data_IF_764361844397
#
_entry.id   IF_764361844397
#
_cell.length_a   1.000
_cell.length_b   1.000
_cell.length_c   1.000
_cell.angle_alpha   90.00
_cell.angle_beta   90.00
_cell.angle_gamma   90.00
#
_symmetry.space_group_name_H-M   'P 1'
#
loop_
_entity.id
_entity.type
_entity.pdbx_description
1 polymer ?
#
# COMPACT_ATOMS: atom_id res chain seq x y z
N UNK A 1 19.17 25.83 10.59
CA UNK A 1 18.93 25.31 9.44
C UNK A 1 18.73 23.88 10.14
N UNK A 2 17.64 22.63 10.57
CA UNK A 2 18.04 21.54 9.85
C UNK A 2 18.43 21.10 8.89
N UNK A 3 19.25 20.15 9.03
CA UNK A 3 20.57 20.07 8.07
C UNK A 3 19.22 19.14 7.32
N UNK A 4 18.94 19.30 5.79
CA UNK A 4 18.76 18.16 4.75
C UNK A 4 19.19 16.99 4.82
N UNK A 5 18.30 16.04 5.65
CA UNK A 5 18.93 14.20 5.37
C UNK A 5 19.39 14.22 3.62
N UNK A 6 20.29 14.64 3.46
CA UNK A 6 20.54 13.50 1.90
C UNK A 6 20.19 12.57 2.54
N UNK A 7 19.24 11.55 2.17
CA UNK A 7 19.43 10.23 1.32
C UNK A 7 20.60 9.69 1.05
N UNK A 8 21.01 8.68 1.21
CA UNK A 8 22.09 8.19 0.38
C UNK A 8 22.13 7.20 -0.73
N UNK A 9 20.94 7.42 -1.07
CA UNK A 9 20.03 6.74 -2.29
C UNK A 9 20.31 7.59 -3.67
N UNK A 10 20.38 7.39 -4.61
CA UNK A 10 19.84 8.41 -5.82
C UNK A 10 18.30 8.14 -5.89
N UNK A 11 17.90 9.24 -5.30
CA UNK A 11 16.62 8.93 -5.47
C UNK A 11 16.06 9.72 -6.68
N UNK A 12 16.90 10.44 -7.67
CA UNK A 12 16.32 10.55 -9.28
C UNK A 12 16.48 9.21 -9.86
N UNK A 13 16.96 8.45 -9.41
CA UNK A 13 17.34 6.99 -10.95
C UNK A 13 16.17 6.34 -9.84
N UNK A 14 16.29 6.20 -8.38
CA UNK A 14 14.91 5.60 -8.17
C UNK A 14 13.43 5.49 -8.83
N UNK A 15 13.30 7.22 -9.19
CA UNK A 15 12.26 7.58 -9.78
C UNK A 15 12.03 7.57 -11.08
N UNK A 16 13.39 7.02 -12.21
CA UNK A 16 13.21 6.93 -12.98
C UNK A 16 12.74 5.41 -13.44
N UNK A 17 13.25 4.71 -12.56
CA UNK A 17 12.79 3.36 -12.87
C UNK A 17 11.38 2.98 -12.78
N UNK A 18 10.22 3.90 -12.36
CA UNK A 18 9.14 4.15 -11.98
C UNK A 18 8.54 4.54 -13.75
N UNK A 19 9.10 5.29 -14.36
CA UNK A 19 8.79 5.55 -15.69
C UNK A 19 8.47 4.51 -16.23
N UNK A 20 9.61 3.45 -16.20
CA UNK A 20 9.96 2.56 -17.02
C UNK A 20 8.74 1.27 -16.83
N UNK A 21 8.07 1.24 -15.64
CA UNK A 21 6.74 -0.23 -14.99
C UNK A 21 5.59 0.87 -15.21
N UNK A 22 5.01 0.21 -16.85
CA UNK A 22 3.67 0.14 -16.42
C UNK A 22 2.91 0.19 -15.20
N UNK A 23 2.63 1.65 -14.34
CA UNK A 23 2.01 1.35 -13.25
C UNK A 23 0.92 0.68 -13.05
N UNK A 24 1.36 -0.57 -12.58
CA UNK A 24 0.10 -1.59 -11.71
C UNK A 24 -0.63 -0.83 -10.90
N UNK A 25 -1.56 -0.84 -10.54
CA UNK A 25 -2.18 -0.29 -9.48
C UNK A 25 -3.49 -1.63 -8.59
N UNK A 26 -2.41 -1.86 -7.36
CA UNK A 26 -3.31 -3.01 -6.27
C UNK A 26 -3.86 -2.07 -5.70
N UNK A 27 -5.09 -2.35 -5.82
CA UNK A 27 -6.06 -1.91 -4.87
C UNK A 27 -7.25 -2.61 -4.03
N UNK A 28 -6.96 -2.37 -2.27
CA UNK A 28 -7.12 -3.28 -2.06
C UNK A 28 -6.47 -4.85 -1.23
N UNK A 29 -5.32 -5.63 -2.18
CA UNK A 29 -4.77 -6.58 -2.19
C UNK A 29 -4.27 -6.55 -1.17
N UNK A 30 -4.81 -7.57 -0.41
CA UNK A 30 -3.65 -8.16 0.61
C UNK A 30 -2.93 -9.85 0.27
N UNK A 31 -1.72 -9.64 -0.27
CA UNK A 31 -0.82 -10.76 -0.61
C UNK A 31 -0.38 -11.66 0.77
N UNK A 32 -1.65 -11.99 1.36
CA UNK A 32 -0.74 -12.73 2.66
C UNK A 32 -0.64 -14.18 2.27
N UNK A 33 1.23 -14.35 2.48
CA UNK A 33 0.75 -15.96 1.76
C UNK A 33 0.13 -17.15 2.77
N UNK A 34 -0.88 -17.08 1.56
CA UNK A 34 -1.98 -18.50 2.21
C UNK A 34 -0.98 -19.92 2.51
N UNK A 35 -0.17 -19.74 1.58
CA UNK A 35 0.67 -21.46 2.00
C UNK A 35 2.02 -20.94 3.28
N UNK A 36 1.57 -19.90 3.85
CA UNK A 36 3.04 -20.61 5.03
C UNK A 36 2.07 -20.99 5.89
N UNK A 37 2.88 -22.65 5.32
CA UNK A 37 2.38 -23.77 5.70
C UNK A 37 2.52 -24.01 7.41
N UNK A 38 1.70 -24.18 8.35
CA UNK A 38 2.24 -23.82 9.63
C UNK A 38 2.31 -22.86 10.47
N UNK A 39 2.75 -21.63 9.68
CA UNK A 39 2.43 -20.32 10.40
C UNK A 39 1.48 -19.95 10.71
N UNK A 40 1.47 -19.23 12.36
CA UNK A 40 0.36 -18.90 12.40
C UNK A 40 -0.09 -17.36 12.16
N UNK A 41 -1.04 -16.67 12.05
CA UNK A 41 -1.28 -15.38 11.55
C UNK A 41 -1.37 -14.82 13.24
N UNK A 42 -0.80 -13.98 14.13
CA UNK A 42 -1.17 -13.67 15.60
C UNK A 42 -2.25 -12.45 15.42
N UNK A 43 -1.88 -11.62 14.71
CA UNK A 43 -2.42 -10.41 14.64
C UNK A 43 -2.52 -9.94 12.88
N UNK A 44 -3.91 -10.49 13.18
CA UNK A 44 -4.87 -10.20 11.87
C UNK A 44 -5.14 -8.97 10.81
N UNK A 45 -5.13 -7.81 11.45
CA UNK A 45 -4.63 -6.93 10.62
C UNK A 45 -4.96 -5.53 11.79
N UNK A 46 -3.39 -4.53 11.43
CA UNK A 46 -4.11 -3.26 12.13
C UNK A 46 -3.73 -2.42 11.05
N UNK A 47 -4.99 -1.80 10.71
CA UNK A 47 -5.00 -0.59 9.72
C UNK A 47 -4.78 0.79 10.28
N UNK A 48 -3.57 1.40 9.97
CA UNK A 48 -3.43 2.53 10.23
C UNK A 48 -3.27 3.13 8.27
N UNK A 49 -4.00 4.57 8.67
CA UNK A 49 -3.77 5.76 7.63
C UNK A 49 -3.28 7.09 7.43
N UNK A 50 -2.57 7.33 6.84
CA UNK A 50 -2.44 8.74 6.80
C UNK A 50 -3.01 9.26 5.09
N UNK A 51 -2.82 10.56 5.07
CA UNK A 51 -3.27 11.20 4.06
C UNK A 51 -2.43 10.39 2.88
N UNK A 52 -3.22 9.91 1.81
CA UNK A 52 -2.96 9.15 0.67
C UNK A 52 -1.95 7.81 0.95
N UNK A 53 -2.09 7.04 2.21
CA UNK A 53 -1.49 6.32 2.39
C UNK A 53 -2.25 5.08 3.30
N UNK A 54 -2.32 4.21 3.12
CA UNK A 54 -3.22 3.30 3.99
C UNK A 54 -2.03 1.95 4.57
N UNK A 55 -2.06 1.32 5.37
CA UNK A 55 -0.80 0.26 6.16
C UNK A 55 -1.39 -0.41 6.77
N UNK A 56 -1.03 -1.77 5.89
CA UNK A 56 -2.08 -2.98 6.64
C UNK A 56 -0.86 -3.95 7.33
N UNK A 57 -1.25 -4.02 8.74
CA UNK A 57 -0.11 -4.87 9.05
C UNK A 57 -0.59 -6.10 9.73
N UNK A 58 0.41 -7.15 9.44
CA UNK A 58 0.30 -8.66 10.13
C UNK A 58 1.25 -9.10 10.94
N UNK A 59 1.35 -10.07 11.63
CA UNK A 59 2.07 -10.67 12.56
C UNK A 59 2.26 -12.52 12.44
N UNK A 60 3.14 -12.69 12.14
CA UNK A 60 3.11 -14.28 11.93
C UNK A 60 3.87 -14.96 12.91
N UNK A 61 3.53 -15.75 13.84
CA UNK A 61 3.82 -17.09 14.78
C UNK A 61 5.26 -18.15 14.32
N UNK A 62 5.69 -18.70 14.38
CA UNK A 62 6.38 -19.75 13.72
C UNK A 62 5.69 -20.68 14.31
N UNK A 63 5.69 -21.96 13.58
CA UNK A 63 5.23 -23.20 14.25
C UNK A 63 6.33 -24.26 15.26
N UNK A 64 7.33 -24.12 14.81
CA UNK A 64 8.75 -24.63 15.39
C UNK A 64 8.73 -23.68 16.58
N UNK A 65 8.81 -22.08 16.73
CA UNK A 65 9.02 -21.01 17.51
C UNK A 65 8.82 -20.75 18.15
N UNK A 66 8.23 -20.74 19.18
CA UNK A 66 7.57 -19.06 20.00
C UNK A 66 8.53 -18.00 19.73
N UNK A 67 9.72 -18.12 19.48
CA UNK A 67 10.59 -17.33 19.46
C UNK A 67 10.95 -16.56 17.88
N UNK A 68 10.53 -16.95 16.55
CA UNK A 68 10.62 -16.75 15.84
C UNK A 68 9.41 -16.06 15.23
N UNK A 69 8.87 -14.72 14.64
CA UNK A 69 8.18 -13.86 14.00
C UNK A 69 8.66 -13.25 12.66
N UNK A 70 7.37 -13.26 11.78
CA UNK A 70 7.55 -11.97 10.60
C UNK A 70 6.31 -11.49 10.69
N UNK A 71 6.94 -10.31 10.67
CA UNK A 71 6.39 -9.07 10.90
C UNK A 71 6.03 -8.58 9.09
N UNK A 72 4.71 -8.35 8.88
CA UNK A 72 4.69 -8.17 7.42
C UNK A 72 3.87 -6.62 7.17
N UNK A 73 4.41 -5.41 6.73
CA UNK A 73 3.35 -4.44 6.64
C UNK A 73 3.25 -4.11 4.88
N UNK A 74 2.40 -3.61 4.27
CA UNK A 74 1.38 -3.32 3.32
C UNK A 74 1.33 -2.21 3.15
N UNK A 75 2.17 -1.23 2.91
CA UNK A 75 1.53 0.40 2.29
C UNK A 75 1.09 0.61 1.31
N UNK A 76 -0.06 0.70 1.43
CA UNK A 76 -0.95 0.88 -0.35
C UNK A 76 -1.00 2.82 -0.14
N UNK A 77 -0.26 3.17 -1.68
CA UNK A 77 -0.06 4.42 -2.02
C UNK A 77 -1.06 4.95 -2.97
N UNK A 78 -1.34 5.96 -3.06
CA UNK A 78 -2.12 6.78 -4.78
C UNK A 78 -1.50 6.02 -5.33
N UNK A 79 -0.34 6.24 -5.44
CA UNK A 79 0.46 5.80 -7.39
C UNK A 79 2.00 5.41 -6.82
N UNK A 80 3.12 4.49 -7.97
CA UNK A 80 3.71 4.02 -7.99
C UNK A 80 5.01 4.69 -7.24
N UNK A 81 5.18 6.31 -7.68
CA UNK A 81 5.93 7.16 -6.67
C UNK A 81 5.37 7.15 -5.74
N UNK A 82 4.40 7.36 -5.05
CA UNK A 82 4.10 8.07 -3.69
C UNK A 82 4.88 6.24 -3.07
N UNK A 83 4.34 5.30 -3.59
CA UNK A 83 5.07 4.16 -2.93
C UNK A 83 6.69 4.23 -2.56
N UNK A 84 7.33 4.75 -3.93
CA UNK A 84 8.74 5.09 -3.76
C UNK A 84 8.99 5.80 -2.60
N UNK A 85 8.33 6.89 -2.61
CA UNK A 85 8.38 7.91 -1.54
C UNK A 85 8.43 7.35 0.01
N UNK A 86 7.12 6.42 0.01
CA UNK A 86 6.62 5.48 1.29
C UNK A 86 8.15 4.39 1.56
N UNK A 87 8.88 4.16 0.39
CA UNK A 87 9.74 3.57 0.73
C UNK A 87 11.09 4.34 1.09
N UNK A 88 11.21 5.26 0.45
CA UNK A 88 12.66 6.32 1.08
C UNK A 88 12.22 6.54 2.46
N UNK A 89 10.87 7.30 3.08
CA UNK A 89 10.46 7.24 4.53
C UNK A 89 10.64 6.11 5.41
N UNK A 90 10.36 5.30 5.05
CA UNK A 90 11.11 4.15 5.55
C UNK A 90 12.66 3.56 5.85
N UNK A 91 13.21 4.05 4.75
CA UNK A 91 14.54 3.48 4.80
C UNK A 91 15.56 4.57 4.83
N UNK A 92 15.00 6.11 5.23
CA UNK A 92 15.54 6.78 6.35
C UNK A 92 14.85 6.81 7.70
N UNK A 93 13.77 6.16 7.92
CA UNK A 93 13.71 5.79 9.49
C UNK A 93 14.24 4.53 9.73
N UNK A 94 14.96 4.49 9.09
CA UNK A 94 16.34 2.80 9.42
C UNK A 94 17.70 3.56 9.91
N UNK A 95 18.31 2.88 11.08
CA UNK A 95 19.11 3.40 11.71
C UNK A 95 20.54 3.16 10.96
N UNK A 96 20.19 2.07 9.96
CA UNK A 96 20.97 2.12 9.09
C UNK A 96 21.63 3.20 8.11
N UNK A 97 23.15 3.51 8.05
CA UNK A 97 23.42 4.67 7.17
C UNK A 97 22.96 4.21 5.69
N UNK A 98 22.97 3.34 5.07
CA UNK A 98 22.71 2.62 3.77
C UNK A 98 22.38 1.41 4.12
N UNK A 99 21.43 1.14 3.63
CA UNK A 99 20.46 -0.66 3.58
C UNK A 99 21.49 -1.04 1.83
N UNK A 100 22.19 -1.98 1.69
CA UNK A 100 22.46 -2.66 0.56
C UNK A 100 20.98 -2.83 -0.20
N UNK A 101 20.87 -3.14 -1.18
CA UNK A 101 20.39 -3.84 -2.43
C UNK A 101 19.73 -4.96 -2.40
N UNK A 102 18.41 -5.38 -2.38
CA UNK A 102 17.60 -6.10 -2.21
C UNK A 102 18.00 -7.30 -3.73
N UNK A 103 17.15 -8.81 -3.51
CA UNK A 103 16.56 -9.12 -4.69
C UNK A 103 16.91 -8.72 -5.84
N UNK A 104 17.20 -8.84 -6.60
CA UNK A 104 16.76 -7.47 -8.01
C UNK A 104 15.27 -7.73 -9.04
N UNK A 105 14.61 -9.22 -8.52
CA UNK A 105 13.51 -9.97 -8.74
C UNK A 105 12.43 -8.92 -7.93
N UNK A 106 12.93 -8.55 -6.83
CA UNK A 106 11.54 -8.15 -6.07
C UNK A 106 11.12 -6.99 -6.44
N UNK A 107 9.79 -6.52 -7.07
CA UNK A 107 9.40 -5.12 -7.20
C UNK A 107 10.13 -4.43 -8.17
N UNK A 108 10.03 -3.07 -8.13
CA UNK A 108 10.67 -2.07 -8.88
C UNK A 108 12.56 -1.79 -8.28
N UNK A 109 11.85 -1.92 -7.36
CA UNK A 109 12.90 -1.58 -6.41
C UNK A 109 13.16 -2.63 -5.01
N UNK A 110 14.36 -3.19 -4.55
CA UNK A 110 14.06 -3.41 -3.15
C UNK A 110 15.62 -3.05 -2.81
N UNK A 111 15.49 -3.47 -1.11
CA UNK A 111 16.42 -3.18 -0.25
C UNK A 111 16.62 -3.87 1.15
N UNK A 112 18.02 -4.34 1.55
CA UNK A 112 17.87 -5.23 2.47
C UNK A 112 18.38 -4.86 3.80
N UNK A 113 18.24 -5.80 4.84
CA UNK A 113 19.08 -5.35 6.16
C UNK A 113 20.37 -5.97 5.69
N UNK A 114 21.66 -5.80 6.18
CA UNK A 114 22.94 -6.36 5.96
C UNK A 114 22.50 -7.77 7.18
N UNK A 115 24.36 -8.14 6.81
CA UNK A 115 24.49 -9.53 7.19
C UNK A 115 24.89 -9.04 9.07
N UNK A 116 24.58 -9.78 10.25
CA UNK A 116 24.53 -9.51 11.38
C UNK A 116 23.46 -8.51 12.38
N UNK A 117 22.25 -7.92 11.16
CA UNK A 117 20.98 -7.42 11.71
C UNK A 117 20.03 -8.29 11.54
N UNK A 118 18.90 -8.05 12.20
CA UNK A 118 17.72 -9.01 11.86
C UNK A 118 17.34 -8.43 10.82
N UNK A 119 17.07 -9.76 10.13
CA UNK A 119 16.48 -9.67 8.40
C UNK A 119 15.13 -8.80 8.13
N UNK A 120 15.32 -8.19 7.35
CA UNK A 120 14.45 -7.32 6.75
C UNK A 120 14.61 -7.33 5.65
N UNK A 121 13.39 -6.74 4.78
CA UNK A 121 13.53 -6.42 2.88
C UNK A 121 12.52 -5.43 3.01
N UNK A 122 12.43 -4.63 2.36
CA UNK A 122 11.66 -3.56 1.87
C UNK A 122 11.90 -3.45 0.29
N UNK A 123 10.71 -3.44 -0.19
CA UNK A 123 10.52 -2.99 -1.91
C UNK A 123 9.40 -2.25 -1.84
N UNK A 124 9.00 -1.60 -3.47
CA UNK A 124 8.11 -1.47 -3.86
C UNK A 124 7.76 -2.12 -5.22
N UNK A 125 6.52 -2.16 -5.63
CA UNK A 125 5.71 -2.84 -6.14
C UNK A 125 4.08 -1.93 -6.93
N UNK A 126 4.40 -1.71 -8.01
CA UNK A 126 3.16 -0.75 -8.21
C UNK A 126 2.83 0.35 -7.06
N UNK A 127 1.49 0.36 -6.84
CA UNK A 127 1.47 1.36 -5.81
C UNK A 127 1.52 0.80 -4.54
N UNK A 128 2.49 -0.28 -4.27
CA UNK A 128 2.53 -0.93 -3.09
C UNK A 128 3.88 -0.80 -2.29
N UNK A 129 4.36 -0.47 -1.16
CA UNK A 129 5.51 -0.41 -0.34
C UNK A 129 5.10 -1.49 0.83
N UNK A 130 6.26 -2.31 0.66
CA UNK A 130 6.18 -3.60 1.22
C UNK A 130 7.47 -3.79 1.82
N UNK A 131 7.03 -4.30 3.60
CA UNK A 131 8.16 -4.57 4.38
C UNK A 131 8.05 -5.52 5.07
N UNK A 132 8.81 -6.42 4.56
CA UNK A 132 8.98 -7.79 5.72
C UNK A 132 10.25 -8.08 6.53
N UNK A 133 9.72 -8.09 7.72
CA UNK A 133 10.78 -8.06 8.77
C UNK A 133 10.59 -9.20 9.85
N UNK A 134 12.06 -9.87 10.76
CA UNK A 134 11.85 -10.59 11.62
C UNK A 134 12.58 -10.23 12.66
N UNK A 135 11.47 -9.99 13.63
CA UNK A 135 11.42 -8.73 15.27
C UNK A 135 11.98 -10.04 16.20
N UNK A 136 11.64 -11.30 15.89
CA UNK A 136 11.70 -12.02 17.36
C UNK A 136 13.43 -12.71 17.78
N UNK A 137 13.56 -13.14 18.90
CA UNK A 137 15.02 -13.64 18.84
C UNK A 137 15.44 -14.37 17.93
N UNK A 138 14.68 -15.64 17.77
CA UNK A 138 15.08 -16.38 16.37
C UNK A 138 14.92 -15.93 15.17
N UNK A 139 16.11 -15.34 14.17
CA UNK A 139 16.06 -14.79 13.39
C UNK A 139 15.12 -16.03 12.11
N UNK A 140 14.35 -15.57 11.45
CA UNK A 140 13.83 -16.39 10.15
C UNK A 140 14.26 -15.17 8.96
N UNK A 141 14.66 -15.84 7.92
CA UNK A 141 14.67 -15.37 6.65
C UNK A 141 13.55 -14.92 5.91
N UNK A 142 13.75 -13.94 5.66
CA UNK A 142 12.34 -13.15 4.99
C UNK A 142 12.56 -12.79 4.01
N UNK A 143 13.64 -13.23 2.90
CA UNK A 143 13.62 -13.55 1.51
C UNK A 143 12.75 -14.29 0.88
N UNK A 144 12.31 -15.47 1.20
CA UNK A 144 11.16 -16.23 0.87
C UNK A 144 9.73 -15.63 1.09
N UNK A 145 9.60 -14.71 2.17
CA UNK A 145 7.99 -14.30 2.35
C UNK A 145 8.13 -13.16 1.45
N UNK A 146 8.86 -12.29 1.12
CA UNK A 146 9.14 -11.33 0.60
C UNK A 146 8.66 -12.00 -1.84
N UNK A 147 9.29 -13.17 -1.69
CA UNK A 147 9.13 -13.72 -3.33
C UNK A 147 7.84 -14.09 -3.15
N UNK A 148 7.33 -14.32 -2.25
CA UNK A 148 6.07 -15.38 -1.78
C UNK A 148 4.89 -14.47 -2.40
N UNK A 149 4.71 -13.13 -1.36
CA UNK A 149 4.43 -11.88 -1.33
C UNK A 149 4.20 -11.21 -3.04
N UNK A 150 5.49 -11.37 -3.91
CA UNK A 150 5.63 -10.55 -4.29
C UNK A 150 5.21 -11.67 -5.97
N UNK A 151 5.07 -12.71 -6.02
CA UNK A 151 4.48 -13.68 -6.85
C UNK A 151 3.54 -13.61 -7.09
N UNK A 152 2.73 -13.59 -5.70
CA UNK A 152 1.34 -13.41 -6.12
C UNK A 152 0.68 -11.89 -6.74
N UNK A 153 1.23 -11.04 -6.34
CA UNK A 153 1.21 -10.11 -6.98
C UNK A 153 1.50 -10.34 -8.46
N UNK A 154 2.17 -11.04 -9.08
CA UNK A 154 2.44 -11.35 -10.29
C UNK A 154 1.17 -12.19 -10.81
N UNK A 155 0.47 -13.57 -9.77
CA UNK A 155 -0.18 -14.34 -10.65
C UNK A 155 -1.66 -14.49 -10.78
N UNK A 156 -1.56 -13.07 -9.44
CA UNK A 156 -3.02 -13.14 -9.28
C UNK A 156 -3.64 -11.82 -10.76
N UNK A 157 -4.51 -12.50 -11.59
CA UNK A 157 -4.99 -11.06 -12.97
C UNK A 157 -5.83 -10.31 -11.36
N UNK A 158 -4.96 -8.82 -11.56
CA UNK A 158 -6.20 -7.86 -10.75
C UNK A 158 -7.42 -7.63 -11.03
N UNK A 159 -7.96 -8.02 -9.78
CA UNK A 159 -9.01 -8.45 -9.30
C UNK A 159 -9.79 -7.39 -9.70
N UNK A 160 -10.82 -8.56 -10.61
CA UNK A 160 -12.60 -8.04 -10.44
C UNK A 160 -13.27 -8.21 -9.54
N UNK A 161 -12.47 -9.42 -8.55
CA UNK A 161 -13.47 -10.46 -7.66
C UNK A 161 -14.14 -9.46 -6.24
N UNK A 162 -13.40 -8.23 -5.71
CA UNK A 162 -13.71 -7.62 -4.65
C UNK A 162 -14.02 -5.93 -5.11
N UNK A 163 -14.39 -5.96 -6.13
CA UNK A 163 -13.94 -4.31 -6.21
C UNK A 163 -15.51 -3.48 -5.66
N UNK A 164 -15.42 -2.50 -5.23
CA UNK A 164 -16.26 -1.68 -4.91
C UNK A 164 -15.98 -0.64 -6.50
N UNK A 165 -16.86 -0.33 -7.44
CA UNK A 165 -17.29 0.26 -8.08
C UNK A 165 -17.50 1.45 -7.50
N UNK A 166 -16.41 2.34 -8.34
CA UNK A 166 -16.50 4.18 -7.81
C UNK A 166 -16.67 4.43 -8.94
N UNK A 167 -17.32 5.68 -9.27
CA UNK A 167 -17.83 6.31 -10.84
C UNK A 167 -18.17 7.64 -10.13
N UNK A 168 -18.39 8.58 -11.09
CA UNK A 168 -18.31 10.03 -11.15
C UNK A 168 -19.06 10.32 -12.52
N UNK A 169 -19.96 11.63 -12.63
CA UNK A 169 -20.71 12.04 -13.08
C UNK A 169 -19.93 12.30 -14.30
N UNK A 170 -18.80 13.42 -14.31
CA UNK A 170 -17.82 13.85 -15.25
C UNK A 170 -16.39 13.30 -14.90
N UNK A 171 -15.62 12.99 -15.96
CA UNK A 171 -14.27 12.61 -15.49
C UNK A 171 -13.18 13.84 -15.70
N UNK A 172 -13.94 15.20 -15.98
CA UNK A 172 -12.95 16.46 -15.74
C UNK A 172 -13.61 17.81 -14.78
N UNK A 173 -12.99 18.20 -14.05
CA UNK A 173 -13.87 19.44 -13.65
C UNK A 173 -12.70 21.07 -13.21
N UNK A 174 -13.21 21.82 -13.05
CA UNK A 174 -12.39 22.83 -12.98
C UNK A 174 -11.79 23.05 -11.48
N UNK A 175 -10.83 23.75 -10.84
CA UNK A 175 -10.67 23.98 -9.60
C UNK A 175 -11.71 24.88 -8.89
N UNK A 176 -12.05 24.07 -7.62
CA UNK A 176 -13.59 24.86 -7.05
C UNK A 176 -15.01 24.64 -6.92
N UNK A 177 -14.82 23.11 -8.37
CA UNK A 177 -16.16 22.77 -8.70
C UNK A 177 -15.98 21.31 -7.73
N UNK A 178 -17.71 21.00 -8.43
CA UNK A 178 -17.92 19.53 -7.24
C UNK A 178 -18.32 18.45 -8.31
N UNK A 179 -17.72 17.59 -8.15
CA UNK A 179 -17.85 16.40 -8.97
C UNK A 179 -18.43 15.54 -8.32
N UNK A 180 -19.64 14.91 -8.81
CA UNK A 180 -20.64 14.09 -8.05
C UNK A 180 -19.93 12.11 -7.91
N UNK A 181 -19.67 11.66 -6.96
CA UNK A 181 -19.34 10.56 -6.69
C UNK A 181 -20.35 9.63 -6.71
N UNK A 182 -20.17 8.28 -7.18
CA UNK A 182 -21.01 7.03 -6.83
C UNK A 182 -20.69 6.11 -6.62
N UNK A 183 -20.80 5.07 -5.27
CA UNK A 183 -20.18 3.68 -5.34
C UNK A 183 -21.30 2.93 -5.22
N UNK A 184 -21.05 1.50 -5.89
CA UNK A 184 -21.39 0.95 -5.74
C UNK A 184 -21.00 -0.64 -5.03
N UNK A 185 -21.71 -1.29 -4.17
CA UNK A 185 -20.90 -2.24 -3.03
C UNK A 185 -21.71 -3.78 -4.16
N UNK A 186 -20.15 -4.45 -4.34
CA UNK A 186 -21.02 -6.11 -3.96
C UNK A 186 -21.89 -6.47 -3.28
N UNK A 187 -22.10 -6.07 -2.41
CA UNK A 187 -23.05 -6.54 -1.28
C UNK A 187 -23.20 -5.77 -0.28
N UNK A 188 -24.44 -5.12 0.22
CA UNK A 188 -24.26 -4.93 1.66
C UNK A 188 -23.59 -5.08 2.57
N UNK A 189 -22.85 -3.33 3.19
CA UNK A 189 -22.07 -3.47 4.42
C UNK A 189 -22.75 -3.90 5.75
N UNK A 190 -22.24 -4.98 6.45
CA UNK A 190 -23.40 -5.34 7.80
C UNK A 190 -23.23 -4.54 8.47
N UNK A 191 -23.44 -4.62 10.03
CA UNK A 191 -23.97 -3.91 10.79
C UNK A 191 -22.58 -2.85 11.74
N UNK A 192 -21.58 -3.36 11.07
CA UNK A 192 -20.07 -2.95 11.93
C UNK A 192 -18.96 -2.53 10.76
N UNK A 193 -19.73 -2.67 9.42
CA UNK A 193 -19.11 -2.15 8.06
C UNK A 193 -18.94 -0.69 8.19
N UNK A 194 -17.80 -0.25 7.34
CA UNK A 194 -18.06 1.45 7.43
C UNK A 194 -17.19 1.51 5.82
N UNK A 195 -17.45 2.57 5.01
CA UNK A 195 -16.74 2.85 3.75
C UNK A 195 -15.79 4.09 4.52
N UNK A 196 -14.74 4.11 3.79
CA UNK A 196 -13.41 4.77 4.16
C UNK A 196 -13.06 5.54 2.60
N UNK A 197 -12.81 6.78 2.59
CA UNK A 197 -12.00 7.65 1.56
C UNK A 197 -10.87 8.17 1.66
N UNK A 198 -9.99 7.96 0.54
CA UNK A 198 -8.46 8.51 0.56
C UNK A 198 -8.45 9.13 -0.45
N UNK A 199 -8.11 10.65 -0.76
CA UNK A 199 -7.99 11.26 -1.81
C UNK A 199 -6.87 12.26 -2.17
N UNK A 200 -7.03 12.53 -3.09
CA UNK A 200 -5.76 13.59 -3.91
C UNK A 200 -6.40 14.36 -4.38
N UNK A 201 -5.86 16.12 -4.88
CA UNK A 201 -6.69 16.90 -5.25
C UNK A 201 -7.19 17.58 -4.93
N UNK A 202 -8.39 16.78 -4.40
CA UNK A 202 -9.54 17.44 -3.63
C UNK A 202 -10.08 17.34 -2.08
N UNK A 203 -11.12 17.55 -1.75
CA UNK A 203 -11.53 17.77 -0.20
C UNK A 203 -13.28 16.38 -0.94
N UNK A 204 -13.58 15.79 -0.19
CA UNK A 204 -14.72 15.08 -0.17
C UNK A 204 -15.70 15.77 0.70
N UNK A 205 -17.02 15.79 0.07
CA UNK A 205 -17.99 16.57 0.64
C UNK A 205 -19.25 15.90 0.79
N UNK A 206 -20.05 15.52 1.98
CA UNK A 206 -21.21 14.95 1.87
C UNK A 206 -22.57 15.79 2.04
N UNK A 207 -23.59 15.75 1.38
CA UNK A 207 -24.85 16.20 1.51
C UNK A 207 -26.01 15.32 0.98
N UNK A 208 -26.51 15.45 1.65
CA UNK A 208 -27.95 14.92 1.48
C UNK A 208 -27.65 13.62 0.86
N UNK A 209 -27.28 12.68 1.87
CA UNK A 209 -26.76 11.29 1.42
C UNK A 209 -25.78 11.26 -0.34
N UNK A 210 -25.42 12.27 -0.11
CA UNK A 210 -24.52 12.36 -1.82
C UNK A 210 -23.25 12.48 -1.45
N UNK A 211 -22.07 11.88 -2.56
CA UNK A 211 -20.77 12.72 -1.96
C UNK A 211 -20.20 12.88 -3.14
N UNK A 212 -19.69 14.22 -2.93
CA UNK A 212 -19.20 14.82 -3.97
C UNK A 212 -17.13 15.41 -4.10
N UNK A 213 -16.53 15.07 -5.11
CA UNK A 213 -15.22 15.58 -4.67
C UNK A 213 -15.12 16.98 -5.10
N UNK A 214 -14.86 17.78 -4.07
CA UNK A 214 -14.81 19.55 -4.56
C UNK A 214 -13.31 19.40 -4.73
N UNK A 215 -12.91 19.61 -5.99
CA UNK A 215 -11.60 20.29 -7.02
C UNK A 215 -10.94 21.35 -6.19
N UNK A 216 -9.18 20.85 -5.60
CA UNK A 216 -9.10 22.04 -4.49
C UNK A 216 -7.48 22.14 -5.40
N UNK A 217 -7.14 21.82 -6.41
CA UNK A 217 -5.84 21.74 -7.19
C UNK A 217 -5.68 21.41 -9.01
N UNK A 218 -5.13 22.42 -9.42
CA UNK A 218 -4.76 21.94 -11.07
C UNK A 218 -4.51 20.36 -11.02
N UNK A 219 -4.16 19.66 -11.73
CA UNK A 219 -3.75 18.30 -12.50
C UNK A 219 -4.82 16.99 -12.06
N UNK A 220 -4.20 16.12 -11.48
CA UNK A 220 -4.72 14.41 -11.37
C UNK A 220 -5.20 14.50 -9.78
N UNK A 221 -6.93 14.20 -9.89
CA UNK A 221 -7.35 14.53 -8.70
C UNK A 221 -7.81 12.27 -8.55
N UNK A 222 -7.03 12.03 -7.79
CA UNK A 222 -7.25 10.61 -6.93
C UNK A 222 -8.58 10.34 -5.56
N UNK A 223 -9.30 9.38 -6.44
CA UNK A 223 -10.52 9.20 -5.35
C UNK A 223 -10.54 7.32 -5.24
N UNK A 224 -10.08 7.47 -3.61
CA UNK A 224 -10.03 6.03 -3.65
C UNK A 224 -10.84 5.57 -2.54
N UNK A 225 -11.99 4.26 -2.63
CA UNK A 225 -12.84 3.99 -1.59
C UNK A 225 -12.42 2.78 -0.80
N UNK A 226 -12.48 2.25 0.29
CA UNK A 226 -12.55 1.42 1.05
C UNK A 226 -13.85 0.82 1.76
N UNK A 227 -14.24 -0.52 1.58
CA UNK A 227 -15.11 -0.88 2.00
C UNK A 227 -14.96 -1.84 3.02
N UNK A 228 -14.89 -1.27 4.42
CA UNK A 228 -14.15 -1.91 5.71
C UNK A 228 -15.30 -3.00 6.18
N UNK A 229 -15.06 -4.19 6.85
CA UNK A 229 -15.82 -5.31 7.48
C UNK A 229 -15.07 -5.81 8.26
N UNK A 230 -15.20 -6.17 9.40
CA UNK A 230 -14.62 -6.96 10.55
C UNK A 230 -14.25 -8.15 10.04
N UNK A 231 -13.64 -8.94 9.82
CA UNK A 231 -12.93 -10.29 9.26
C UNK A 231 -13.45 -10.53 8.10
N UNK A 232 -13.53 -9.50 7.58
CA UNK A 232 -13.92 -9.47 5.82
C UNK A 232 -12.23 -8.67 5.21
N UNK A 233 -12.34 -9.43 4.06
CA UNK A 233 -11.30 -8.59 3.21
C UNK A 233 -11.82 -7.21 2.91
N UNK A 234 -10.65 -5.95 2.87
CA UNK A 234 -11.58 -4.57 2.37
C UNK A 234 -11.84 -4.58 0.72
N UNK A 235 -12.71 -4.23 0.73
CA UNK A 235 -13.11 -4.01 -1.11
C UNK A 235 -12.78 -2.66 -1.16
N UNK A 236 -12.02 -2.52 -2.44
CA UNK A 236 -11.20 -1.02 -3.17
C UNK A 236 -11.55 -0.75 -4.51
N UNK A 237 -11.83 0.51 -3.99
CA UNK A 237 -12.73 1.21 -5.56
C UNK A 237 -11.83 2.02 -5.78
N UNK A 238 -11.32 2.52 -6.82
CA UNK A 238 -10.91 4.23 -7.15
C UNK A 238 -11.02 4.78 -8.61
N UNK A 239 -11.29 6.04 -8.56
CA UNK A 239 -11.39 6.83 -9.80
C UNK A 239 -10.20 8.01 -10.40
N UNK A 240 -10.04 8.59 -11.35
CA UNK A 240 -8.85 9.20 -11.26
C UNK A 240 -9.88 10.58 -11.98
N UNK A 241 -9.43 11.26 -11.22
CA UNK A 241 -10.05 12.59 -12.21
C UNK A 241 -9.64 13.76 -12.62
N UNK A 242 -9.52 14.15 -14.16
CA UNK A 242 -8.72 15.68 -14.18
C UNK A 242 -9.53 16.98 -14.03
N UNK A 243 -8.54 17.51 -13.12
CA UNK A 243 -8.63 19.20 -13.05
C UNK A 243 -7.85 20.12 -13.49
N UNK A 244 -8.95 20.96 -14.27
CA UNK A 244 -8.39 21.82 -15.65
C UNK A 244 -8.27 23.44 -14.85
#
# INVERSE_FOLDING_TARGET
MPGENVLPYDVRALRQRISEDRAELFLGFTPWPQDASGWNRSIKEKLASAPGKSMRRSVWDSPDSRNARVLVDIIECSSAADAIEALLEELAANQLARLPEGPPHLGIVSFMHPEGVPPAVFFARGNLCIRVISFARDAVDVIPWAERINRRLSDEPHVERNRLVLESDRKSARVGEEVALFYTLPWALGKDGFLKFLLSGGILVAREGRLFLKASKRGEAQVRAYALEPRREPYAGGLNLTIE
#
